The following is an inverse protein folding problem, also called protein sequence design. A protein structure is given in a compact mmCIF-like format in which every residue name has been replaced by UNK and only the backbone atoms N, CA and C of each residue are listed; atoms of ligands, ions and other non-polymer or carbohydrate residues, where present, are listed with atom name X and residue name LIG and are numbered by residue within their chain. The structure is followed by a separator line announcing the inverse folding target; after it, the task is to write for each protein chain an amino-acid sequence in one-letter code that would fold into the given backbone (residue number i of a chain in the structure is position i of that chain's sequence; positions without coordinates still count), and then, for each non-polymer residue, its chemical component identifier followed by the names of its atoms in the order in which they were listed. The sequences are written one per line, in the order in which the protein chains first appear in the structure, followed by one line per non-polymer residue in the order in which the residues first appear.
data_IF_004204223762
#
_entry.id   IF_004204223762
#
_cell.length_a   1.000
_cell.length_b   1.000
_cell.length_c   1.000
_cell.angle_alpha   90.00
_cell.angle_beta   90.00
_cell.angle_gamma   90.00
#
_symmetry.space_group_name_H-M   'P 1'
#
loop_
_entity.id
_entity.type
_entity.pdbx_description
1 polymer ?
#
# COMPACT_ATOMS: atom_id res chain seq x y z
N UNK A 1 -17.59 -36.24 -10.23
CA UNK A 1 -16.14 -36.57 -10.44
C UNK A 1 -15.93 -35.46 -11.98
N UNK A 2 -15.24 -34.70 -11.63
CA UNK A 2 -14.52 -33.39 -12.63
C UNK A 2 -13.16 -34.30 -12.78
N UNK A 3 -12.37 -34.68 -14.21
CA UNK A 3 -11.69 -35.24 -14.83
C UNK A 3 -10.65 -34.16 -14.66
N UNK A 4 -9.92 -33.91 -13.72
CA UNK A 4 -8.46 -33.53 -13.23
C UNK A 4 -7.97 -33.42 -14.88
N UNK A 5 -7.06 -32.03 -15.20
CA UNK A 5 -6.96 -32.00 -17.10
C UNK A 5 -5.06 -32.22 -16.45
N UNK A 6 -4.89 -33.64 -17.95
CA UNK A 6 -3.46 -34.03 -17.98
C UNK A 6 -2.79 -33.00 -18.05
N UNK A 7 -1.51 -33.78 -16.74
CA UNK A 7 -0.30 -32.15 -16.84
C UNK A 7 0.26 -32.65 -17.94
N UNK A 8 1.27 -31.26 -18.64
CA UNK A 8 1.99 -31.40 -19.49
C UNK A 8 3.24 -31.91 -18.68
N UNK A 9 4.81 -32.30 -19.19
CA UNK A 9 5.58 -32.94 -18.43
C UNK A 9 6.41 -31.44 -18.37
N UNK A 10 6.91 -31.20 -16.82
CA UNK A 10 7.60 -29.56 -16.85
C UNK A 10 8.62 -30.10 -17.34
N UNK A 11 8.72 -28.55 -17.80
CA UNK A 11 10.07 -28.24 -19.05
C UNK A 11 11.10 -28.00 -17.97
N UNK A 12 12.48 -28.33 -18.45
CA UNK A 12 13.85 -27.82 -17.58
C UNK A 12 13.58 -26.65 -17.56
N UNK A 13 13.98 -26.23 -16.49
CA UNK A 13 14.59 -24.96 -15.89
C UNK A 13 15.72 -24.56 -16.85
N UNK A 14 15.42 -24.09 -17.96
CA UNK A 14 16.27 -22.94 -18.38
C UNK A 14 16.10 -21.35 -17.99
N UNK A 15 17.24 -20.86 -17.93
CA UNK A 15 17.60 -19.55 -17.09
C UNK A 15 17.33 -18.74 -18.41
N UNK A 16 16.54 -17.77 -18.16
CA UNK A 16 15.56 -17.00 -19.46
C UNK A 16 17.02 -16.25 -19.80
N UNK A 17 17.02 -15.82 -21.40
CA UNK A 17 18.07 -14.94 -21.42
C UNK A 17 17.78 -13.55 -21.52
N UNK A 18 18.48 -12.47 -21.60
CA UNK A 18 18.28 -11.46 -21.16
C UNK A 18 17.01 -10.48 -21.68
N UNK A 19 16.81 -11.26 -22.89
CA UNK A 19 15.46 -10.42 -23.57
C UNK A 19 14.52 -10.97 -23.55
N UNK A 20 14.39 -12.44 -22.98
CA UNK A 20 13.26 -13.73 -22.52
C UNK A 20 12.10 -12.82 -21.94
N UNK A 21 10.93 -13.18 -22.48
CA UNK A 21 10.07 -13.34 -21.13
C UNK A 21 9.80 -13.96 -20.22
N UNK A 22 9.61 -13.01 -18.99
CA UNK A 22 9.90 -13.79 -17.79
C UNK A 22 8.30 -14.36 -17.04
N UNK A 23 8.44 -15.57 -16.58
CA UNK A 23 7.12 -16.15 -16.27
C UNK A 23 7.37 -15.81 -14.48
N UNK A 24 6.39 -14.78 -13.92
CA UNK A 24 6.79 -14.52 -12.87
C UNK A 24 5.13 -14.88 -11.77
N UNK A 25 5.09 -15.51 -10.62
CA UNK A 25 4.38 -15.61 -9.98
C UNK A 25 4.34 -14.68 -8.79
N UNK A 26 3.34 -14.17 -8.86
CA UNK A 26 3.15 -12.72 -7.70
C UNK A 26 2.41 -12.71 -6.56
N UNK A 27 2.86 -12.99 -5.56
CA UNK A 27 1.99 -13.20 -4.51
C UNK A 27 1.74 -11.88 -4.09
N UNK A 28 0.48 -11.83 -3.43
CA UNK A 28 -0.05 -11.23 -2.42
C UNK A 28 -0.74 -11.56 -1.28
N UNK A 29 -0.92 -11.37 0.22
CA UNK A 29 -1.99 -12.11 0.69
C UNK A 29 -2.89 -11.58 1.43
N UNK A 30 -2.85 -10.13 0.86
CA UNK A 30 -4.10 -9.27 0.94
C UNK A 30 -4.25 -8.14 -0.22
N UNK A 31 -5.11 -8.11 -1.28
CA UNK A 31 -5.12 -7.51 -2.20
C UNK A 31 -6.41 -6.47 -2.13
N UNK A 32 -6.94 -5.54 -1.23
CA UNK A 32 -7.98 -4.65 -1.14
C UNK A 32 -8.12 -3.74 -2.59
N UNK A 33 -9.08 -4.18 -3.44
CA UNK A 33 -9.18 -3.40 -4.90
C UNK A 33 -8.77 -2.36 -5.52
N UNK A 34 -9.59 -1.46 -4.60
CA UNK A 34 -9.70 -0.15 -4.13
C UNK A 34 -9.11 0.36 -3.31
N UNK A 35 -8.46 0.32 -1.76
CA UNK A 35 -8.08 1.10 -0.53
C UNK A 35 -7.03 -0.09 -0.36
N UNK A 36 -5.78 0.73 0.18
CA UNK A 36 -4.74 -0.48 0.52
C UNK A 36 -3.20 -0.08 -0.36
N UNK A 37 -2.51 -0.14 -0.20
CA UNK A 37 -1.12 0.24 -1.37
C UNK A 37 -0.95 -1.30 -2.09
N UNK A 38 -0.99 -2.13 -1.36
CA UNK A 38 -1.11 -3.60 -1.81
C UNK A 38 -1.48 -4.03 -2.96
N UNK A 39 -2.77 -3.71 -3.25
CA UNK A 39 -4.06 -4.26 -4.33
C UNK A 39 -4.07 -3.25 -5.28
N UNK A 40 -3.44 -2.20 -4.88
CA UNK A 40 -2.83 -0.82 -5.92
C UNK A 40 -1.89 -1.30 -6.94
N UNK A 41 -0.72 -1.26 -6.13
CA UNK A 41 0.45 -2.09 -6.44
C UNK A 41 0.61 -3.30 -7.41
N UNK A 42 -0.24 -4.17 -6.61
CA UNK A 42 -0.34 -5.57 -7.71
C UNK A 42 -1.07 -5.34 -8.76
N UNK A 43 -2.52 -4.76 -9.17
CA UNK A 43 -2.95 -3.94 -10.36
C UNK A 43 -1.72 -3.72 -10.91
N UNK A 44 -1.23 -2.34 -10.52
CA UNK A 44 -0.74 -1.90 -11.81
C UNK A 44 0.60 -2.59 -12.65
N UNK A 45 1.64 -2.98 -11.02
CA UNK A 45 2.78 -3.25 -11.47
C UNK A 45 2.86 -4.47 -12.50
N UNK A 46 1.46 -5.62 -12.40
CA UNK A 46 1.68 -6.39 -12.68
C UNK A 46 1.08 -6.46 -14.46
N UNK A 47 0.10 -5.37 -14.56
CA UNK A 47 -0.53 -4.88 -15.57
C UNK A 47 0.95 -4.51 -17.08
N UNK A 48 1.61 -3.71 -16.07
CA UNK A 48 2.88 -2.78 -16.64
C UNK A 48 4.21 -4.18 -16.95
N UNK A 49 4.01 -5.27 -16.30
CA UNK A 49 4.66 -6.31 -16.52
C UNK A 49 4.49 -7.25 -18.21
N UNK A 50 3.11 -6.90 -18.04
CA UNK A 50 2.28 -7.61 -19.54
C UNK A 50 2.64 -6.88 -20.18
N UNK A 51 2.69 -5.80 -19.95
CA UNK A 51 2.30 -4.85 -21.47
C UNK A 51 3.62 -4.63 -21.89
N UNK A 52 4.81 -4.91 -21.18
CA UNK A 52 6.52 -4.90 -21.28
C UNK A 52 6.30 -6.59 -22.00
N UNK A 53 5.40 -7.48 -22.35
CA UNK A 53 5.48 -8.72 -22.68
C UNK A 53 6.04 -9.77 -21.68
N UNK A 54 5.95 -9.62 -20.45
CA UNK A 54 5.82 -10.74 -19.40
C UNK A 54 4.83 -11.32 -19.09
N UNK A 55 4.66 -12.67 -18.04
CA UNK A 55 4.12 -13.32 -18.01
C UNK A 55 4.02 -13.36 -16.19
N UNK A 56 2.91 -12.88 -16.17
CA UNK A 56 2.48 -12.83 -14.39
C UNK A 56 1.19 -13.16 -14.06
N UNK A 57 1.27 -14.37 -13.36
CA UNK A 57 -0.02 -15.26 -12.56
C UNK A 57 0.07 -14.29 -10.95
N UNK A 58 -0.85 -13.77 -10.65
CA UNK A 58 -1.21 -13.63 -9.56
C UNK A 58 -1.70 -14.65 -8.34
N UNK A 59 -1.23 -14.88 -7.29
CA UNK A 59 -1.60 -16.04 -6.47
C UNK A 59 -1.99 -15.04 -4.96
N UNK A 60 -3.34 -15.10 -4.93
CA UNK A 60 -4.02 -13.70 -3.55
C UNK A 60 -4.72 -14.21 -2.65
N UNK A 61 -4.68 -13.99 -1.46
CA UNK A 61 -5.75 -14.10 -0.14
C UNK A 61 -6.65 -13.32 -0.33
N UNK A 62 -7.53 -13.14 0.70
CA UNK A 62 -8.28 -12.27 0.70
C UNK A 62 -8.05 -10.73 1.67
N UNK A 63 -9.09 -10.03 0.88
CA UNK A 63 -9.51 -10.00 -0.29
C UNK A 63 -8.99 -9.45 -1.56
N UNK A 64 -9.68 -10.32 -2.51
CA UNK A 64 -8.77 -10.70 -3.80
C UNK A 64 -8.71 -8.85 -4.66
N UNK A 65 -7.36 -8.79 -5.13
CA UNK A 65 -7.40 -7.73 -6.32
C UNK A 65 -7.83 -7.53 -7.65
N UNK A 66 -8.36 -6.52 -7.66
CA UNK A 66 -8.39 -6.98 -9.00
C UNK A 66 -7.60 -6.21 -10.09
N UNK A 67 -7.50 -7.33 -10.62
CA UNK A 67 -6.18 -7.10 -11.77
C UNK A 67 -6.66 -6.97 -13.61
N UNK A 68 -5.89 -6.78 -14.25
CA UNK A 68 -5.59 -6.69 -15.61
C UNK A 68 -5.98 -8.11 -16.24
N UNK A 69 -6.95 -8.25 -16.78
CA UNK A 69 -7.82 -9.63 -17.89
C UNK A 69 -6.95 -10.34 -18.39
N UNK A 70 -5.62 -10.07 -18.73
CA UNK A 70 -4.64 -10.83 -19.05
C UNK A 70 -3.40 -11.29 -18.14
N UNK A 71 -4.11 -10.72 -16.89
CA UNK A 71 -3.26 -11.38 -15.51
C UNK A 71 -4.33 -12.90 -14.89
N UNK A 72 -3.81 -14.04 -15.31
CA UNK A 72 -4.39 -14.99 -14.29
C UNK A 72 -4.62 -14.48 -12.98
N UNK A 73 -5.64 -14.88 -12.58
CA UNK A 73 -5.97 -14.43 -10.94
C UNK A 73 -6.06 -15.70 -10.12
N UNK A 74 -5.28 -16.51 -8.88
CA UNK A 74 -5.45 -17.74 -8.56
C UNK A 74 -5.77 -17.11 -7.32
N UNK A 75 -7.10 -17.65 -6.41
CA UNK A 75 -7.41 -17.62 -5.31
C UNK A 75 -6.91 -18.55 -4.59
N UNK A 76 -6.34 -18.42 -3.50
CA UNK A 76 -6.13 -18.76 -2.05
C UNK A 76 -6.76 -18.31 -0.86
N UNK A 77 -8.04 -18.99 -0.79
CA UNK A 77 -8.88 -18.57 0.46
C UNK A 77 -8.45 -19.13 1.80
N UNK A 78 -8.09 -18.19 2.37
CA UNK A 78 -7.90 -17.98 3.73
C UNK A 78 -9.45 -18.37 4.79
N UNK A 79 -9.33 -18.84 6.08
CA UNK A 79 -10.71 -18.86 7.14
C UNK A 79 -11.08 -17.37 6.67
N UNK A 80 -10.74 -16.60 6.21
CA UNK A 80 -11.30 -15.05 6.80
C UNK A 80 -11.55 -14.39 8.01
N UNK A 81 -10.56 -14.77 8.53
CA UNK A 81 -10.87 -14.26 10.15
C UNK A 81 -11.02 -12.99 10.59
N UNK A 82 -10.63 -11.71 9.58
CA UNK A 82 -10.16 -10.54 9.60
C UNK A 82 -11.23 -9.67 8.81
N UNK A 83 -12.61 -10.38 7.79
CA UNK A 83 -13.28 -9.86 7.26
C UNK A 83 -13.80 -8.47 7.83
N UNK A 84 -14.45 -7.41 6.32
CA UNK A 84 -14.85 -6.27 6.71
C UNK A 84 -16.32 -6.42 7.87
N UNK A 85 -16.98 -7.52 7.83
CA UNK A 85 -18.19 -7.75 8.54
C UNK A 85 -18.19 -8.14 9.85
N UNK A 86 -17.21 -9.52 10.16
CA UNK A 86 -17.42 -9.86 11.48
C UNK A 86 -15.48 -9.49 11.91
N UNK A 87 -14.90 -8.93 11.97
CA UNK A 87 -13.81 -9.00 12.59
C UNK A 87 -13.37 -9.83 13.79
N UNK A 88 -12.47 -10.82 13.69
CA UNK A 88 -11.80 -11.64 14.49
C UNK A 88 -12.62 -12.62 14.69
N UNK A 89 -13.73 -13.49 13.88
CA UNK A 89 -14.58 -14.82 14.14
C UNK A 89 -13.81 -15.58 14.28
N UNK A 90 -14.54 -16.76 14.95
CA UNK A 90 -13.35 -17.78 15.48
C UNK A 90 -14.13 -19.35 14.40
N UNK A 91 -13.45 -19.29 13.19
CA UNK A 91 -14.16 -20.39 12.48
C UNK A 91 -14.61 -21.66 13.18
N UNK A 92 -15.79 -22.29 12.56
CA UNK A 92 -16.16 -23.33 13.03
C UNK A 92 -14.98 -24.29 12.56
N UNK A 93 -15.46 -25.99 13.53
CA UNK A 93 -14.41 -27.06 13.20
C UNK A 93 -14.48 -27.38 11.59
N UNK A 94 -15.68 -26.91 11.12
CA UNK A 94 -16.01 -27.77 9.85
C UNK A 94 -15.59 -27.17 8.66
N UNK A 95 -14.91 -25.78 8.84
CA UNK A 95 -14.55 -24.96 8.16
C UNK A 95 -12.72 -24.97 8.03
N UNK A 96 -12.37 -26.15 9.17
CA UNK A 96 -10.71 -26.52 8.34
C UNK A 96 -10.77 -27.66 8.36
N UNK A 97 -10.38 -27.31 6.58
CA UNK A 97 -10.18 -28.50 5.47
C UNK A 97 -9.01 -29.21 5.40
N UNK A 98 -7.73 -28.41 5.76
CA UNK A 98 -6.68 -28.61 5.54
C UNK A 98 -5.52 -27.90 6.65
N UNK A 99 -4.18 -28.84 6.71
CA UNK A 99 -3.30 -28.53 7.70
C UNK A 99 -3.15 -26.75 7.46
N UNK A 100 -3.20 -26.28 6.86
CA UNK A 100 -3.17 -24.43 6.79
C UNK A 100 -4.34 -23.95 7.77
N UNK A 101 -5.75 -24.37 7.40
CA UNK A 101 -6.45 -23.91 8.19
C UNK A 101 -6.29 -23.92 9.91
N UNK A 102 -5.68 -24.93 9.83
CA UNK A 102 -4.93 -25.42 11.42
C UNK A 102 -4.06 -24.27 11.98
N UNK A 103 -2.85 -24.45 11.00
CA UNK A 103 -2.04 -23.75 11.20
C UNK A 103 -2.34 -22.04 11.48
N UNK A 104 -3.54 -21.28 10.47
CA UNK A 104 -4.18 -20.02 10.97
C UNK A 104 -4.59 -20.08 11.77
N UNK A 105 -5.56 -20.90 12.42
CA UNK A 105 -6.23 -21.16 13.69
C UNK A 105 -5.21 -21.18 14.99
N UNK A 106 -4.50 -21.72 14.87
CA UNK A 106 -3.41 -22.07 15.82
C UNK A 106 -2.42 -20.55 16.29
N UNK A 107 -2.35 -19.96 15.09
CA UNK A 107 -1.58 -18.77 15.18
C UNK A 107 -2.09 -17.71 15.66
N UNK A 108 -3.83 -17.26 15.12
CA UNK A 108 -4.58 -16.90 15.31
C UNK A 108 -4.93 -16.88 16.92
N UNK A 109 -5.17 -18.09 17.63
CA UNK A 109 -5.32 -18.61 19.19
C UNK A 109 -4.08 -18.26 19.94
N UNK A 110 -2.74 -18.18 19.38
CA UNK A 110 -2.02 -17.37 20.11
C UNK A 110 -1.69 -15.82 20.41
N UNK A 111 -3.07 -15.03 19.41
CA UNK A 111 -3.24 -14.49 19.51
C UNK A 111 -2.20 -13.40 18.52
N UNK A 112 -1.51 -13.75 17.61
CA UNK A 112 -0.40 -13.01 16.64
C UNK A 112 -1.60 -13.16 15.24
N UNK A 113 -1.00 -12.12 13.96
CA UNK A 113 -1.84 -11.83 13.14
C UNK A 113 -1.47 -13.02 11.98
N UNK A 114 -2.51 -14.34 11.34
CA UNK A 114 -1.91 -15.09 11.03
C UNK A 114 -1.75 -15.46 9.61
N UNK A 115 -2.71 -14.09 9.11
CA UNK A 115 -2.55 -14.53 7.55
C UNK A 115 -1.12 -14.29 6.63
N UNK A 116 -0.16 -14.03 6.96
CA UNK A 116 0.87 -13.45 6.08
C UNK A 116 1.98 -15.10 6.53
N UNK A 117 1.80 -16.20 7.76
CA UNK A 117 2.18 -17.44 7.93
C UNK A 117 1.15 -18.24 6.76
N UNK A 118 -0.25 -18.27 6.84
CA UNK A 118 -1.01 -19.13 6.44
C UNK A 118 -1.03 -19.29 4.72
N UNK A 119 -1.05 -17.83 4.29
CA UNK A 119 -0.96 -17.74 2.99
C UNK A 119 -0.17 -17.68 2.34
N UNK A 120 1.49 -18.18 2.76
CA UNK A 120 2.64 -18.11 2.41
C UNK A 120 2.89 -19.51 2.31
N UNK A 121 2.58 -20.13 3.07
CA UNK A 121 2.36 -21.67 3.23
C UNK A 121 0.93 -22.51 1.83
N UNK A 122 0.17 -21.99 1.73
CA UNK A 122 -0.94 -22.48 1.13
C UNK A 122 -0.04 -22.20 -0.73
N UNK A 123 0.75 -20.72 -1.04
CA UNK A 123 1.23 -20.46 -1.85
C UNK A 123 2.03 -21.19 -2.41
N UNK A 124 3.11 -21.55 -1.14
CA UNK A 124 4.11 -22.47 -1.41
C UNK A 124 4.06 -24.11 -1.61
N UNK A 125 2.69 -24.51 -0.89
CA UNK A 125 1.64 -25.56 -1.76
C UNK A 125 1.64 -26.06 -2.86
N UNK A 126 1.02 -24.89 -3.17
CA UNK A 126 0.46 -24.36 -4.60
C UNK A 126 1.50 -24.72 -5.56
N UNK A 127 2.33 -23.34 -5.42
CA UNK A 127 3.92 -23.48 -6.35
C UNK A 127 4.59 -24.79 -6.33
N UNK A 128 4.94 -25.28 -5.24
CA UNK A 128 5.60 -26.73 -5.69
C UNK A 128 4.97 -27.86 -6.62
N UNK A 129 3.76 -27.88 -6.75
CA UNK A 129 3.13 -28.65 -8.05
C UNK A 129 3.54 -28.06 -9.10
N UNK A 130 3.89 -26.95 -9.26
CA UNK A 130 3.96 -26.15 -11.18
C UNK A 130 5.14 -25.34 -11.04
N UNK A 131 6.36 -25.62 -10.28
CA UNK A 131 7.78 -25.02 -10.11
C UNK A 131 8.42 -24.97 -12.04
N UNK A 132 8.23 -25.97 -12.40
CA UNK A 132 8.65 -25.98 -13.94
C UNK A 132 7.32 -24.35 -14.78
N UNK A 133 6.55 -23.51 -14.27
CA UNK A 133 5.59 -22.80 -15.01
C UNK A 133 6.04 -21.49 -14.96
N UNK A 134 7.15 -21.10 -13.24
CA UNK A 134 7.44 -19.67 -13.38
C UNK A 134 8.73 -19.62 -13.17
N UNK A 135 10.03 -18.43 -13.61
CA UNK A 135 11.07 -18.55 -13.50
C UNK A 135 11.34 -17.71 -11.85
N UNK A 136 10.44 -17.27 -11.65
CA UNK A 136 10.83 -16.61 -10.01
C UNK A 136 9.40 -16.42 -9.39
N UNK A 137 9.03 -16.19 -7.87
CA UNK A 137 8.37 -15.71 -7.73
C UNK A 137 8.53 -13.87 -6.59
N UNK A 138 7.80 -13.13 -7.12
CA UNK A 138 7.79 -12.05 -6.26
C UNK A 138 6.94 -11.85 -5.12
N UNK A 139 7.14 -11.51 -3.78
CA UNK A 139 6.58 -11.32 -2.75
C UNK A 139 5.87 -9.98 -2.53
N UNK A 140 4.69 -9.91 -2.66
CA UNK A 140 4.08 -8.24 -2.40
C UNK A 140 4.00 -8.36 -0.70
N UNK A 141 5.06 -7.30 0.59
CA UNK A 141 5.37 -7.61 1.79
C UNK A 141 4.26 -8.95 2.50
N UNK A 142 4.52 -10.39 2.20
CA UNK A 142 3.84 -11.25 3.05
C UNK A 142 5.15 -11.70 4.09
N UNK A 143 6.32 -11.52 3.93
CA UNK A 143 7.64 -11.90 4.46
C UNK A 143 7.42 -13.38 5.41
N UNK A 144 6.52 -14.37 4.83
CA UNK A 144 6.10 -15.49 5.63
C UNK A 144 6.82 -16.70 5.59
N UNK A 145 6.97 -17.75 6.30
CA UNK A 145 7.94 -18.89 6.03
C UNK A 145 7.63 -19.58 4.64
N UNK A 146 7.02 -19.64 4.16
CA UNK A 146 6.78 -20.15 2.70
C UNK A 146 7.40 -19.91 1.51
N UNK A 147 7.54 -18.20 1.72
CA UNK A 147 9.01 -18.03 0.79
C UNK A 147 10.09 -18.56 1.33
N UNK A 148 10.78 -18.43 2.18
CA UNK A 148 12.43 -19.66 2.38
C UNK A 148 11.89 -21.42 1.35
N UNK A 149 10.75 -22.04 1.91
CA UNK A 149 10.69 -22.85 1.42
C UNK A 149 10.78 -23.13 -0.96
N UNK A 150 10.08 -22.09 -0.76
CA UNK A 150 10.19 -21.90 -2.42
C UNK A 150 11.54 -21.71 -2.66
N UNK A 151 12.35 -20.97 -2.35
CA UNK A 151 13.91 -20.83 -2.69
C UNK A 151 14.48 -21.86 -2.21
N UNK A 152 14.62 -23.10 -1.01
CA UNK A 152 15.06 -24.28 -1.23
C UNK A 152 14.22 -25.13 -1.93
N UNK A 153 13.15 -25.13 -2.72
CA UNK A 153 12.69 -25.97 -3.91
C UNK A 153 13.67 -25.27 -5.48
N UNK A 154 14.29 -24.21 -5.08
CA UNK A 154 14.99 -23.79 -6.52
C UNK A 154 14.36 -22.89 -6.99
N UNK A 155 13.31 -21.66 -6.65
CA UNK A 155 12.29 -20.77 -7.18
C UNK A 155 12.69 -19.64 -6.41
N UNK A 156 13.29 -18.66 -6.89
CA UNK A 156 14.13 -17.61 -6.83
C UNK A 156 13.12 -16.82 -6.07
N UNK A 157 13.11 -15.92 -5.15
CA UNK A 157 12.32 -15.04 -4.37
C UNK A 157 12.85 -13.39 -4.37
N UNK A 158 12.04 -12.25 -5.04
CA UNK A 158 12.28 -11.28 -4.78
C UNK A 158 11.16 -10.79 -3.80
N UNK A 159 11.99 -10.38 -2.37
CA UNK A 159 10.75 -9.93 -1.69
C UNK A 159 10.83 -8.21 -2.22
N UNK A 160 9.35 -7.31 -1.84
CA UNK A 160 8.72 -6.13 -1.66
C UNK A 160 8.49 -6.28 -0.47
N UNK A 161 8.98 -4.78 0.65
CA UNK A 161 8.53 -4.49 1.58
C UNK A 161 8.13 -2.95 1.67
N UNK A 162 7.38 -2.53 1.31
CA UNK A 162 6.65 -1.01 1.31
C UNK A 162 7.04 -0.13 2.20
N UNK A 163 6.66 -0.93 3.49
CA UNK A 163 7.08 -0.27 4.80
C UNK A 163 7.43 -1.27 6.09
N UNK A 164 8.13 -1.21 6.74
CA UNK A 164 8.78 -2.38 7.85
C UNK A 164 7.01 -2.08 9.12
N UNK A 165 6.10 -2.82 9.32
CA UNK A 165 4.98 -2.81 9.93
C UNK A 165 5.58 -2.80 11.49
N UNK A 166 6.83 -3.17 11.48
CA UNK A 166 7.39 -2.70 12.82
C UNK A 166 7.39 -1.16 13.52
N UNK A 167 6.79 -0.50 12.73
CA UNK A 167 6.85 1.28 12.66
C UNK A 167 5.25 1.36 13.19
N UNK A 168 4.45 0.30 12.37
CA UNK A 168 2.88 0.46 13.28
C UNK A 168 3.17 -0.12 14.59
N UNK A 169 3.84 -0.99 14.85
CA UNK A 169 4.02 -1.51 16.17
C UNK A 169 4.40 -1.17 16.87
N UNK A 170 5.57 0.37 16.80
CA UNK A 170 6.19 1.08 17.74
C UNK A 170 5.07 1.92 17.92
N UNK A 171 4.46 2.83 16.75
CA UNK A 171 3.62 4.26 17.19
C UNK A 171 2.19 3.22 18.33
N UNK A 172 1.76 2.11 17.68
CA UNK A 172 0.72 1.46 18.27
C UNK A 172 0.88 1.05 19.80
N UNK A 173 2.44 1.04 20.33
CA UNK A 173 2.43 0.52 21.61
C UNK A 173 2.73 1.55 22.60
N UNK A 174 3.58 2.71 21.86
CA UNK A 174 3.67 4.23 22.32
C UNK A 174 1.94 5.04 22.84
N UNK A 175 1.03 4.70 21.76
CA UNK A 175 0.30 5.15 22.29
C UNK A 175 -0.89 4.31 23.28
N UNK A 176 -0.65 3.31 23.29
CA UNK A 176 -1.00 2.12 24.54
C UNK A 176 -1.32 2.91 25.44
N UNK A 177 -3.03 2.58 26.48
CA UNK A 177 -2.79 3.80 27.31
C UNK A 177 -2.81 3.05 28.61
N UNK A 178 -2.55 1.09 28.70
CA UNK A 178 -2.44 0.17 29.77
C UNK A 178 -1.84 -0.30 29.74
N UNK A 179 -0.90 -1.17 30.25
CA UNK A 179 -0.03 -2.26 30.11
C UNK A 179 -0.95 -3.31 29.21
N UNK A 180 -2.23 -3.98 29.74
CA UNK A 180 -3.19 -4.59 28.69
C UNK A 180 -2.95 -4.90 27.66
N UNK A 181 -3.42 -3.62 26.80
CA UNK A 181 -3.20 -3.24 25.61
C UNK A 181 -1.74 -3.18 24.97
N UNK A 182 -1.06 -2.72 25.77
CA UNK A 182 0.59 -3.04 25.27
C UNK A 182 0.91 -4.59 25.08
N UNK A 183 0.10 -5.01 26.05
CA UNK A 183 0.90 -6.61 26.03
C UNK A 183 -0.29 -7.63 24.90
N UNK A 184 -1.19 -7.23 24.57
CA UNK A 184 -2.22 -7.37 23.03
C UNK A 184 -2.05 -7.06 21.93
N UNK A 185 -1.18 -5.79 22.10
CA UNK A 185 -0.64 -5.20 20.75
C UNK A 185 0.75 -5.55 20.38
N UNK A 186 1.38 -5.97 21.21
CA UNK A 186 2.82 -7.07 21.09
C UNK A 186 2.52 -8.36 20.80
N UNK A 187 1.48 -9.11 21.42
CA UNK A 187 0.94 -10.31 21.07
C UNK A 187 0.62 -10.61 19.33
N UNK A 188 -0.16 -9.16 18.77
CA UNK A 188 -0.55 -9.13 17.72
C UNK A 188 0.43 -8.89 16.45
N UNK A 189 1.20 -7.79 16.98
CA UNK A 189 2.40 -7.97 16.35
C UNK A 189 3.58 -8.93 16.45
N UNK A 190 3.39 -9.82 16.91
CA UNK A 190 4.61 -10.98 16.61
C UNK A 190 5.07 -11.59 15.58
N UNK A 191 4.08 -11.85 14.80
CA UNK A 191 4.37 -12.09 13.15
C UNK A 191 5.70 -11.19 12.41
N UNK A 192 5.68 -10.36 13.05
CA UNK A 192 6.84 -9.13 12.63
C UNK A 192 8.47 -9.87 12.88
N UNK A 193 8.37 -10.72 14.01
CA UNK A 193 9.49 -11.54 14.06
C UNK A 193 9.80 -12.26 12.79
N UNK A 194 8.71 -13.44 12.69
CA UNK A 194 8.64 -13.92 11.07
C UNK A 194 9.24 -13.23 9.66
N UNK A 195 8.78 -12.16 9.82
CA UNK A 195 8.83 -11.00 8.47
C UNK A 195 10.29 -10.74 8.63
N UNK A 196 10.78 -9.84 9.71
CA UNK A 196 12.44 -9.83 10.26
C UNK A 196 13.52 -11.18 9.84
N UNK A 197 12.94 -12.19 10.64
CA UNK A 197 13.71 -14.03 9.43
C UNK A 197 13.79 -14.00 8.50
N UNK A 198 12.78 -13.86 7.76
CA UNK A 198 12.66 -14.10 6.31
C UNK A 198 13.14 -13.10 5.69
N UNK A 199 12.86 -11.71 5.64
CA UNK A 199 13.14 -10.33 5.31
C UNK A 199 15.11 -10.95 5.08
N UNK A 200 15.55 -10.61 5.93
CA UNK A 200 17.09 -10.85 6.07
C UNK A 200 17.65 -12.30 5.39
N UNK A 201 16.76 -13.09 5.33
CA UNK A 201 17.65 -14.23 4.54
C UNK A 201 17.39 -14.21 3.00
N UNK A 202 16.19 -13.64 2.47
CA UNK A 202 15.96 -13.38 0.89
C UNK A 202 17.36 -12.67 0.43
N UNK A 203 17.54 -13.72 -1.17
CA UNK A 203 18.71 -12.91 -1.25
C UNK A 203 18.62 -11.68 -1.90
N UNK A 204 17.29 -11.19 -2.89
CA UNK A 204 17.13 -9.86 -3.01
C UNK A 204 15.76 -9.21 -2.51
N UNK A 205 15.70 -8.10 -2.50
CA UNK A 205 14.59 -7.25 -1.46
C UNK A 205 14.45 -5.93 -2.27
N UNK A 206 12.96 -5.77 -2.37
CA UNK A 206 13.24 -4.10 -2.90
C UNK A 206 12.26 -3.37 -2.31
N UNK A 207 12.21 -2.02 -2.21
CA UNK A 207 11.86 -0.97 -1.13
C UNK A 207 11.36 0.24 -1.95
N UNK A 208 9.95 1.12 -1.52
CA UNK A 208 9.66 1.93 -2.27
C UNK A 208 10.45 4.07 -2.78
N UNK A 209 11.20 3.59 -0.88
CA UNK A 209 11.93 4.68 -0.78
C UNK A 209 12.76 4.65 0.04
N UNK A 210 13.94 5.83 0.12
CA UNK A 210 15.06 5.84 1.06
C UNK A 210 14.97 5.57 2.41
N UNK A 211 13.37 6.59 2.81
CA UNK A 211 13.28 6.63 4.30
C UNK A 211 12.82 5.22 4.56
N UNK A 212 11.94 4.26 3.96
CA UNK A 212 11.83 2.83 3.78
C UNK A 212 12.87 2.33 3.79
N UNK A 213 13.95 2.42 3.19
CA UNK A 213 14.92 1.58 2.98
C UNK A 213 15.87 1.20 4.14
N UNK A 214 16.17 2.76 4.66
CA UNK A 214 16.65 3.09 6.53
C UNK A 214 16.10 2.26 7.94
N UNK A 215 14.71 2.39 7.41
CA UNK A 215 13.70 1.72 8.16
C UNK A 215 13.76 -0.25 8.09
N UNK A 216 13.98 -0.41 6.79
CA UNK A 216 14.52 -1.88 6.40
C UNK A 216 15.62 -2.42 6.85
N UNK A 217 16.53 -1.83 7.23
CA UNK A 217 17.86 -2.05 7.66
C UNK A 217 18.16 -2.09 9.21
N UNK A 218 17.08 -1.20 9.56
CA UNK A 218 17.18 -1.29 11.07
C UNK A 218 16.58 -2.26 11.80
N UNK A 219 15.35 -2.35 11.13
CA UNK A 219 14.20 -2.94 12.02
C UNK A 219 14.18 -4.21 11.30
N UNK A 220 14.49 -5.11 10.38
CA UNK A 220 14.42 -6.21 9.77
C UNK A 220 15.65 -6.94 9.42
N UNK A 221 16.72 -5.99 9.61
CA UNK A 221 18.24 -6.39 9.64
C UNK A 221 18.85 -7.39 8.10
N UNK A 222 17.91 -6.32 6.98
CA UNK A 222 18.17 -6.71 5.68
C UNK A 222 20.02 -6.04 5.53
N UNK A 223 20.57 -6.49 5.26
CA UNK A 223 21.99 -5.80 4.75
C UNK A 223 22.02 -5.16 3.51
N UNK A 224 22.16 -3.60 3.66
CA UNK A 224 22.46 -2.71 2.55
C UNK A 224 22.43 -3.42 1.08
N UNK A 225 23.48 -4.37 0.97
CA UNK A 225 24.11 -5.12 -0.06
C UNK A 225 22.81 -5.89 -1.15
N UNK A 226 22.03 -6.33 0.01
CA UNK A 226 20.41 -7.07 -0.81
C UNK A 226 18.96 -5.90 -1.00
N UNK A 227 19.45 -5.12 -0.27
CA UNK A 227 18.27 -4.07 -0.22
C UNK A 227 18.04 -2.98 -1.51
N UNK A 228 17.22 -2.75 -2.40
CA UNK A 228 17.34 -1.98 -2.89
C UNK A 228 15.92 -1.01 -3.12
N UNK A 229 16.07 0.47 -3.71
CA UNK A 229 14.90 1.02 -4.26
C UNK A 229 14.31 1.18 -5.39
N UNK A 230 12.76 0.86 -5.61
CA UNK A 230 12.35 0.72 -6.89
C UNK A 230 11.14 1.81 -6.00
N UNK A 231 11.05 2.59 -6.27
CA UNK A 231 9.78 3.71 -6.16
C UNK A 231 8.61 2.79 -7.27
N UNK A 232 7.52 3.34 -6.15
CA UNK A 232 5.98 3.06 -7.06
C UNK A 232 5.56 4.34 -8.03
N UNK A 233 4.82 3.97 -8.66
CA UNK A 233 4.42 4.69 -9.54
C UNK A 233 2.92 5.31 -9.70
N UNK A 234 2.72 6.36 -10.98
CA UNK A 234 1.11 6.63 -10.94
C UNK A 234 0.69 6.33 -12.47
N UNK A 235 -0.08 6.39 -12.52
CA UNK A 235 -0.53 6.13 -14.11
C UNK A 235 -1.02 7.82 -14.48
N UNK A 236 -0.12 8.27 -15.00
CA UNK A 236 -0.08 9.96 -15.31
C UNK A 236 -1.39 10.32 -16.74
N UNK A 237 -1.79 8.78 -17.15
CA UNK A 237 -3.04 9.29 -17.82
C UNK A 237 -4.45 9.65 -17.18
N UNK A 238 -4.61 8.29 -16.23
CA UNK A 238 -5.59 8.50 -15.67
C UNK A 238 -5.34 9.73 -14.48
N UNK A 239 -4.33 9.94 -13.87
CA UNK A 239 -4.64 10.50 -13.09
C UNK A 239 -4.23 11.72 -13.63
N UNK A 240 -4.76 12.72 -14.42
CA UNK A 240 -4.56 14.11 -15.34
C UNK A 240 -5.18 15.17 -15.00
N UNK A 241 -4.67 16.28 -15.33
CA UNK A 241 -5.64 17.54 -15.32
C UNK A 241 -6.68 17.11 -16.32
N UNK A 242 -8.09 17.90 -15.83
CA UNK A 242 -8.76 17.77 -16.43
C UNK A 242 -9.14 18.90 -17.03
N UNK A 243 -9.47 19.13 -18.33
CA UNK A 243 -9.68 20.24 -18.73
C UNK A 243 -11.26 20.89 -18.77
N UNK A 244 -11.50 22.13 -18.63
CA UNK A 244 -12.63 22.59 -18.10
C UNK A 244 -13.20 22.14 -16.72
N UNK A 245 -12.70 21.61 -15.87
CA UNK A 245 -12.58 21.67 -14.32
C UNK A 245 -12.58 22.88 -13.46
N UNK A 246 -13.06 23.71 -13.03
CA UNK A 246 -13.10 24.52 -12.30
C UNK A 246 -12.79 24.21 -11.01
N UNK A 247 -11.63 24.64 -9.91
CA UNK A 247 -11.70 23.90 -8.44
C UNK A 247 -12.30 24.98 -7.80
N UNK A 248 -12.82 24.53 -7.05
CA UNK A 248 -14.02 24.64 -5.65
C UNK A 248 -13.19 25.33 -4.70
N UNK A 249 -13.16 26.62 -4.49
CA UNK A 249 -11.96 27.11 -3.31
C UNK A 249 -12.54 27.02 -2.30
N UNK A 250 -13.66 26.24 -2.08
CA UNK A 250 -14.41 25.97 -0.77
C UNK A 250 -14.44 24.08 -0.47
N UNK A 251 -13.42 23.83 -1.10
CA UNK A 251 -12.94 22.49 -0.78
C UNK A 251 -11.71 21.62 -1.04
N UNK A 252 -11.75 21.04 -0.03
CA UNK A 252 -10.22 20.18 0.00
C UNK A 252 -10.19 18.70 0.31
N UNK A 253 -9.34 18.05 -0.60
CA UNK A 253 -9.72 16.40 -0.26
C UNK A 253 -8.37 15.85 0.41
N UNK A 254 -8.92 14.66 0.93
CA UNK A 254 -8.06 13.89 1.68
C UNK A 254 -8.28 12.79 1.28
N UNK A 255 -7.11 11.48 0.60
CA UNK A 255 -7.66 10.19 0.50
C UNK A 255 -7.09 9.48 1.54
N UNK A 256 -7.64 9.26 2.49
CA UNK A 256 -6.93 8.54 4.39
C UNK A 256 -8.05 7.24 3.87
N UNK A 257 -7.81 5.90 3.94
CA UNK A 257 -8.55 4.57 3.44
C UNK A 257 -8.90 4.10 4.61
N UNK A 258 -8.13 4.36 5.77
CA UNK A 258 -8.95 4.00 7.07
C UNK A 258 -8.87 5.08 8.15
N UNK A 259 -9.38 4.76 9.43
CA UNK A 259 -8.79 5.38 10.63
C UNK A 259 -8.16 4.75 11.34
N UNK A 260 -6.94 4.87 10.80
CA UNK A 260 -5.68 4.54 11.30
C UNK A 260 -4.88 5.98 12.32
N UNK A 261 -4.57 5.16 13.27
CA UNK A 261 -3.74 6.76 13.73
C UNK A 261 -2.50 7.36 13.05
N UNK A 262 -2.17 6.77 12.35
CA UNK A 262 -0.81 6.63 11.38
C UNK A 262 -1.30 7.88 10.48
N UNK A 263 -2.38 7.69 9.74
CA UNK A 263 -2.98 8.31 8.62
C UNK A 263 -3.42 9.81 9.60
N UNK A 264 -3.17 10.59 10.07
CA UNK A 264 -3.26 11.97 10.66
C UNK A 264 -4.95 12.37 10.73
N UNK A 265 -5.65 11.27 10.09
CA UNK A 265 -7.16 12.25 10.22
C UNK A 265 -7.29 13.24 11.47
N UNK A 266 -7.23 12.93 12.29
CA UNK A 266 -7.36 13.78 13.61
C UNK A 266 -6.89 15.42 13.43
N UNK A 267 -5.73 15.67 13.26
CA UNK A 267 -5.24 16.42 12.94
C UNK A 267 -5.32 17.86 11.86
N UNK A 268 -6.22 16.29 10.75
CA UNK A 268 -6.98 17.25 9.48
C UNK A 268 -8.49 17.70 9.94
N UNK A 269 -9.30 16.99 11.20
CA UNK A 269 -10.49 17.82 11.16
C UNK A 269 -9.72 18.57 12.08
N UNK A 270 -9.20 18.65 12.83
CA UNK A 270 -8.78 19.63 14.15
C UNK A 270 -8.96 20.49 13.28
N UNK A 271 -7.61 21.15 12.00
CA UNK A 271 -7.23 21.74 11.24
C UNK A 271 -8.11 22.24 10.70
N UNK A 272 -8.97 21.71 9.87
CA UNK A 272 -10.74 22.16 8.98
C UNK A 272 -11.27 23.13 10.52
N UNK A 273 -11.81 22.36 11.55
CA UNK A 273 -12.26 23.05 12.59
C UNK A 273 -11.50 24.73 13.08
N UNK A 274 -10.57 24.67 12.68
CA UNK A 274 -9.99 26.31 13.13
C UNK A 274 -10.10 26.89 11.63
N UNK A 275 -10.06 26.32 10.67
CA UNK A 275 -10.17 26.96 9.03
C UNK A 275 -11.34 27.83 9.15
N UNK A 276 -12.73 26.72 9.52
CA UNK A 276 -13.91 27.13 9.63
C UNK A 276 -14.22 28.02 9.83
N UNK A 277 -13.68 28.69 11.17
CA UNK A 277 -13.62 30.03 11.60
C UNK A 277 -13.55 31.86 10.65
N UNK A 278 -12.58 31.12 9.83
CA UNK A 278 -12.25 32.42 8.42
C UNK A 278 -12.35 31.92 7.37
N UNK A 279 -12.82 30.35 6.91
CA UNK A 279 -13.26 29.97 5.70
C UNK A 279 -14.90 28.94 5.86
N UNK A 280 -16.04 29.47 6.59
CA UNK A 280 -17.12 28.62 7.31
C UNK A 280 -17.85 27.90 5.76
N UNK A 281 -17.56 27.77 4.69
CA UNK A 281 -17.69 27.26 3.87
C UNK A 281 -17.38 26.12 3.30
N UNK A 282 -16.06 26.22 4.07
CA UNK A 282 -15.12 25.11 3.35
C UNK A 282 -15.38 23.67 3.76
N UNK A 283 -15.35 22.59 3.26
CA UNK A 283 -15.88 21.64 2.93
C UNK A 283 -14.41 20.88 2.66
N UNK A 284 -14.41 19.13 3.80
CA UNK A 284 -13.62 18.04 3.20
C UNK A 284 -14.32 17.35 2.42
N UNK A 285 -13.64 16.63 1.61
CA UNK A 285 -13.83 15.86 0.74
C UNK A 285 -13.10 14.32 1.50
N UNK A 286 -13.37 13.42 2.30
CA UNK A 286 -13.09 12.35 2.24
C UNK A 286 -12.96 10.71 1.53
N UNK A 287 -12.03 10.65 0.87
CA UNK A 287 -12.25 9.38 -0.03
C UNK A 287 -11.90 8.42 1.13
N UNK A 288 -12.90 7.62 1.48
CA UNK A 288 -13.00 6.41 2.75
C UNK A 288 -14.33 5.72 2.86
N UNK A 289 -14.09 4.95 4.11
CA UNK A 289 -15.71 5.06 4.40
C UNK A 289 -15.91 5.46 5.99
N UNK A 290 -16.60 6.00 6.99
CA UNK A 290 -16.82 6.64 7.92
C UNK A 290 -17.40 4.95 8.28
N UNK A 291 -16.67 4.69 9.95
CA UNK A 291 -17.01 3.45 10.53
C UNK A 291 -17.87 4.47 11.83
N UNK A 292 -19.13 3.45 11.91
CA UNK A 292 -19.93 3.89 12.98
C UNK A 292 -19.01 3.78 14.78
N UNK A 293 -19.06 4.82 15.23
CA UNK A 293 -18.61 4.54 16.61
C UNK A 293 -16.95 4.41 16.32
N UNK A 294 -16.38 4.84 15.07
CA UNK A 294 -14.66 5.07 14.84
C UNK A 294 -14.04 6.80 15.59
N UNK A 295 -12.77 6.57 15.65
CA UNK A 295 -12.23 8.09 16.37
C UNK A 295 -12.65 9.51 15.22
N UNK A 296 -12.75 8.99 14.14
CA UNK A 296 -13.10 9.96 13.18
C UNK A 296 -14.89 10.48 13.44
N UNK A 297 -15.64 9.46 13.84
CA UNK A 297 -16.93 10.24 14.02
C UNK A 297 -17.00 11.31 15.41
N UNK A 298 -16.48 10.42 16.53
CA UNK A 298 -16.30 11.17 17.46
C UNK A 298 -15.96 12.11 17.41
N UNK A 299 -14.52 12.51 16.61
CA UNK A 299 -13.99 13.99 16.23
C UNK A 299 -14.63 14.69 15.80
N UNK A 300 -15.21 14.53 14.62
CA UNK A 300 -16.20 15.26 14.00
C UNK A 300 -17.35 15.65 14.89
N UNK A 301 -18.38 14.90 15.27
CA UNK A 301 -19.18 15.12 16.38
C UNK A 301 -18.99 16.70 17.80
N UNK A 302 -17.57 15.97 17.98
CA UNK A 302 -17.17 16.87 18.87
C UNK A 302 -16.33 18.05 18.74
N UNK A 303 -15.83 18.44 17.00
CA UNK A 303 -15.88 19.71 16.92
C UNK A 303 -16.95 20.36 15.94
N UNK A 304 -18.17 19.74 16.15
CA UNK A 304 -19.16 20.81 15.25
C UNK A 304 -19.08 20.42 14.01
N UNK A 305 -18.66 19.27 13.24
CA UNK A 305 -18.15 19.36 11.79
C UNK A 305 -19.27 18.70 10.82
N UNK A 306 -20.67 18.45 11.55
CA UNK A 306 -21.26 17.96 11.08
C UNK A 306 -21.40 18.76 9.25
N UNK A 307 -21.53 17.98 8.47
CA UNK A 307 -22.32 18.52 7.17
C UNK A 307 -21.02 19.78 6.67
N UNK A 308 -19.51 19.45 7.08
CA UNK A 308 -18.50 19.94 6.75
C UNK A 308 -17.30 19.12 5.85
N UNK A 309 -17.46 17.35 6.58
CA UNK A 309 -17.14 16.48 5.92
C UNK A 309 -17.88 15.35 5.16
N UNK A 310 -17.19 15.05 4.23
CA UNK A 310 -17.86 14.25 3.55
C UNK A 310 -17.10 13.53 3.20
N UNK A 311 -18.12 11.40 3.04
CA UNK A 311 -17.36 10.89 2.87
C UNK A 311 -17.73 10.25 1.77
N UNK A 312 -16.60 9.65 0.62
CA UNK A 312 -16.78 9.09 -0.79
C UNK A 312 -16.02 7.69 -0.67
N UNK A 313 -16.76 6.67 -1.00
CA UNK A 313 -15.90 4.90 -0.94
C UNK A 313 -16.82 4.31 -1.79
N UNK A 314 -16.04 3.50 -2.30
CA UNK A 314 -16.62 2.65 -3.55
C UNK A 314 -17.01 3.19 -5.14
N UNK A 315 -16.12 4.24 -5.00
CA UNK A 315 -16.43 4.83 -6.12
C UNK A 315 -14.87 4.58 -7.32
N UNK A 316 -15.13 4.95 -8.64
CA UNK A 316 -14.42 4.32 -9.61
C UNK A 316 -12.99 5.65 -9.48
N UNK A 317 -11.83 5.01 -10.15
CA UNK A 317 -10.73 6.06 -9.82
C UNK A 317 -11.22 7.40 -10.01
N UNK A 318 -11.83 6.66 -11.43
CA UNK A 318 -12.08 8.48 -12.50
C UNK A 318 -13.03 9.73 -11.79
N UNK A 319 -13.89 8.97 -10.77
CA UNK A 319 -14.34 10.08 -9.92
C UNK A 319 -13.19 9.97 -8.74
N UNK A 320 -12.19 9.58 -8.29
CA UNK A 320 -11.17 9.93 -7.60
C UNK A 320 -10.50 11.32 -7.94
N UNK A 321 -10.14 11.09 -9.16
CA UNK A 321 -9.61 12.02 -10.39
C UNK A 321 -10.33 12.94 -10.66
N UNK A 322 -11.67 13.25 -10.70
CA UNK A 322 -12.28 14.53 -10.73
C UNK A 322 -12.21 15.49 -9.41
N UNK A 323 -12.71 14.56 -8.20
CA UNK A 323 -12.34 15.31 -6.78
C UNK A 323 -11.12 15.39 -6.45
N UNK A 324 -10.03 14.93 -7.39
CA UNK A 324 -8.57 15.95 -6.89
C UNK A 324 -8.69 16.89 -7.85
N UNK A 325 -8.76 17.24 -9.21
CA UNK A 325 -9.06 18.29 -10.28
C UNK A 325 -10.24 19.11 -9.31
N UNK A 326 -11.27 18.98 -8.96
CA UNK A 326 -12.17 20.09 -8.60
C UNK A 326 -12.24 20.29 -7.13
N UNK A 327 -10.63 19.72 -6.41
CA UNK A 327 -10.97 20.83 -5.01
C UNK A 327 -9.32 21.79 -4.73
N UNK A 328 -9.52 22.57 -4.49
CA UNK A 328 -8.71 23.46 -4.07
C UNK A 328 -7.39 23.38 -3.62
N UNK A 329 -7.04 22.33 -3.25
CA UNK A 329 -5.88 21.62 -2.65
C UNK A 329 -6.51 20.30 -2.26
N UNK A 330 -5.02 19.46 -2.23
CA UNK A 330 -5.66 17.93 -1.59
C UNK A 330 -4.63 17.74 -0.12
N UNK A 331 -4.96 17.12 0.84
CA UNK A 331 -4.05 17.22 2.32
C UNK A 331 -3.69 15.83 2.28
N UNK A 332 -2.59 15.41 2.45
CA UNK A 332 -2.31 14.28 3.47
C UNK A 332 -1.17 14.58 4.40
N UNK A 333 -1.78 14.29 5.69
CA UNK A 333 -1.60 14.76 6.82
C UNK A 333 -1.32 13.38 7.88
N UNK A 334 -0.35 12.64 7.21
CA UNK A 334 0.05 11.22 7.52
C UNK A 334 1.03 11.51 8.49
N UNK A 335 1.08 10.97 9.61
CA UNK A 335 2.46 10.67 10.38
C UNK A 335 3.53 9.85 10.16
N UNK A 336 2.89 9.30 9.12
CA UNK A 336 4.20 8.20 8.79
C UNK A 336 3.84 7.81 7.12
N UNK A 337 4.71 7.86 6.37
CA UNK A 337 4.18 7.26 4.62
C UNK A 337 6.07 6.39 4.38
N UNK A 338 5.81 5.35 3.98
CA UNK A 338 6.29 4.60 2.91
C UNK A 338 6.57 5.30 1.78
N UNK A 339 5.38 5.46 1.38
CA UNK A 339 6.10 6.52 -0.01
C UNK A 339 4.69 7.46 0.23
N UNK A 340 3.57 7.04 -0.19
CA UNK A 340 2.28 7.80 -0.58
C UNK A 340 2.07 7.58 -1.73
N UNK A 341 1.02 7.11 -2.30
CA UNK A 341 0.22 6.70 -3.44
C UNK A 341 -0.82 8.10 -3.22
N UNK A 342 -1.79 8.47 -2.25
CA UNK A 342 -2.08 9.09 -2.45
C UNK A 342 -0.94 10.88 -2.86
N UNK A 343 -0.07 11.32 -2.23
CA UNK A 343 0.36 12.37 -2.67
C UNK A 343 0.91 12.39 -3.91
N UNK A 344 1.30 11.47 -4.79
CA UNK A 344 1.65 11.22 -6.34
C UNK A 344 0.27 11.54 -7.04
N UNK A 345 -0.69 11.07 -6.69
CA UNK A 345 -1.78 10.79 -7.63
C UNK A 345 -2.44 12.40 -7.60
N UNK A 346 -2.90 12.74 -6.21
CA UNK A 346 -2.60 14.15 -6.48
C UNK A 346 -1.74 15.38 -7.07
N UNK A 347 -0.72 15.04 -6.38
CA UNK A 347 0.29 15.68 -8.05
C UNK A 347 0.39 15.44 -9.11
N UNK A 348 -0.38 14.59 -9.59
CA UNK A 348 -0.35 13.75 -11.16
C UNK A 348 -1.61 14.60 -11.90
N UNK A 349 -2.50 15.25 -11.63
CA UNK A 349 -3.51 16.05 -11.30
C UNK A 349 -3.34 17.20 -11.60
N UNK A 350 -2.16 17.56 -11.09
CA UNK A 350 -1.69 18.94 -11.10
C UNK A 350 -2.51 19.60 -9.40
N UNK A 351 -3.36 19.30 -8.57
CA UNK A 351 -3.78 19.35 -7.60
C UNK A 351 -2.51 20.09 -6.47
N UNK A 352 -2.61 21.04 -5.90
CA UNK A 352 -2.29 21.65 -5.22
C UNK A 352 -1.97 20.74 -4.00
N UNK A 353 -0.58 20.18 -3.53
CA UNK A 353 -0.78 19.43 -2.35
C UNK A 353 -0.16 20.12 -0.97
N UNK A 354 -0.79 19.46 -0.49
CA UNK A 354 -0.57 20.18 1.50
C UNK A 354 -0.09 18.56 1.88
N UNK A 355 0.87 18.64 2.31
CA UNK A 355 1.59 17.18 3.09
C UNK A 355 2.36 17.31 4.24
N UNK A 356 1.90 16.62 5.06
CA UNK A 356 3.21 16.11 6.46
C UNK A 356 4.81 16.29 5.88
N UNK A 357 5.32 16.52 6.97
CA UNK A 357 7.34 15.54 6.42
C UNK A 357 7.30 14.27 6.82
N UNK A 358 5.94 13.35 7.21
CA UNK A 358 6.14 12.11 7.94
C UNK A 358 6.35 11.17 7.02
N UNK A 359 7.72 10.36 7.26
CA UNK A 359 8.66 8.96 6.57
C UNK A 359 9.08 9.56 5.29
N UNK A 360 8.34 9.35 4.32
CA UNK A 360 9.33 9.40 2.83
C UNK A 360 8.77 10.51 2.39
N UNK A 361 7.53 11.52 2.86
CA UNK A 361 6.87 12.29 2.52
C UNK A 361 7.50 13.37 1.61
N UNK A 362 8.84 14.20 2.51
CA UNK A 362 9.44 14.74 1.74
C UNK A 362 10.51 14.27 0.89
N UNK A 363 10.62 13.27 0.41
CA UNK A 363 11.35 12.67 -0.82
C UNK A 363 10.46 12.44 -1.90
N UNK A 364 9.26 12.49 -2.06
CA UNK A 364 7.82 12.02 -3.08
C UNK A 364 7.55 13.92 -2.80
N UNK A 365 7.28 14.17 -2.32
CA UNK A 365 6.55 15.98 -2.54
C UNK A 365 7.76 16.64 -2.86
N UNK A 366 8.37 16.48 -2.49
CA UNK A 366 9.84 17.57 -2.79
C UNK A 366 9.56 18.93 -1.87
N UNK A 367 10.63 19.73 -2.69
CA UNK A 367 10.58 20.86 -1.57
C UNK A 367 9.58 21.77 -1.15
N UNK A 368 9.52 22.66 -0.18
CA UNK A 368 8.22 23.24 0.48
C UNK A 368 8.04 24.35 -0.03
N UNK A 369 6.97 25.01 -0.65
CA UNK A 369 6.89 26.32 -1.12
C UNK A 369 7.10 25.90 -2.88
N UNK A 370 7.94 25.16 -3.69
CA UNK A 370 7.68 24.65 -4.94
C UNK A 370 7.08 23.81 -5.56
N UNK A 371 7.18 22.81 -5.05
CA UNK A 371 6.50 21.82 -5.51
C UNK A 371 5.08 21.08 -4.68
N UNK A 372 5.06 21.48 -3.49
CA UNK A 372 3.97 21.51 -2.28
C UNK A 372 4.00 22.26 -1.18
N UNK A 373 2.95 22.02 -0.46
CA UNK A 373 3.13 22.82 1.06
C UNK A 373 3.79 21.78 1.83
N UNK A 374 4.46 21.89 2.63
CA UNK A 374 5.06 20.97 3.63
C UNK A 374 4.44 21.52 4.88
N UNK A 375 4.25 20.43 5.96
CA UNK A 375 3.88 21.07 7.03
C UNK A 375 4.30 19.72 8.39
N UNK A 376 4.56 20.21 9.64
CA UNK A 376 5.05 19.16 10.80
C UNK A 376 4.35 18.04 10.74
N UNK A 377 4.44 17.30 10.97
CA UNK A 377 3.47 15.99 11.57
C UNK A 377 2.74 16.11 12.61
N UNK A 378 1.49 15.48 12.63
CA UNK A 378 1.04 15.68 14.27
C UNK A 378 0.66 17.00 15.03
N UNK A 379 0.81 17.51 13.79
CA UNK A 379 0.59 19.20 14.57
C UNK A 379 -0.90 20.06 13.10
N UNK A 380 -1.82 20.18 14.13
CA UNK A 380 -3.27 20.74 13.39
C UNK A 380 -2.93 22.28 13.34
N UNK A 381 -2.21 23.10 13.96
CA UNK A 381 -1.93 24.21 13.41
C UNK A 381 -1.27 24.32 12.49
N UNK A 382 0.03 23.65 12.28
CA UNK A 382 1.03 23.86 11.60
C UNK A 382 0.12 23.37 10.07
N UNK A 383 -1.06 21.91 10.06
CA UNK A 383 -1.68 21.90 8.88
C UNK A 383 -2.71 22.92 8.14
N UNK A 384 -3.54 23.25 9.75
CA UNK A 384 -4.54 24.56 9.03
C UNK A 384 -3.41 25.65 8.60
N UNK A 385 -2.44 25.79 8.75
CA UNK A 385 -1.45 26.59 8.22
C UNK A 385 -1.19 26.62 6.79
N UNK A 386 -0.81 25.64 6.45
CA UNK A 386 -0.51 24.96 5.10
C UNK A 386 -1.78 24.69 4.47
N UNK A 387 -2.66 24.58 4.71
CA UNK A 387 -4.54 24.63 4.15
C UNK A 387 -4.29 25.60 3.29
N UNK A 388 -3.92 27.20 4.74
CA UNK A 388 -4.32 28.55 4.67
C UNK A 388 -3.71 29.01 3.38
N UNK A 389 -2.25 29.02 3.58
CA UNK A 389 -1.55 29.28 2.73
C UNK A 389 -1.87 28.57 0.89
N UNK A 390 -2.59 27.48 0.89
CA UNK A 390 -3.09 26.87 -0.15
C UNK A 390 -4.46 27.94 -0.66
N UNK A 391 -4.93 28.17 -0.15
CA UNK A 391 -6.46 28.73 -0.01
C UNK A 391 -6.11 30.51 -0.36
N UNK A 392 -5.42 30.71 0.20
CA UNK A 392 -5.36 32.31 0.32
C UNK A 392 -4.38 33.01 -1.34
N UNK A 393 -3.70 31.74 -1.98
CA UNK A 393 -3.21 32.44 -3.17
C UNK A 393 -3.53 31.00 -4.21
N UNK A 394 -4.77 31.20 -4.69
CA UNK A 394 -4.83 30.03 -5.75
C UNK A 394 -4.16 30.02 -6.71
N UNK A 395 -3.15 31.61 -7.26
CA UNK A 395 -2.18 31.16 -8.46
C UNK A 395 -0.75 30.81 -8.33
N UNK A 396 -0.20 31.02 -7.01
CA UNK A 396 0.63 30.49 -6.36
C UNK A 396 0.67 29.13 -6.39
N UNK A 397 -0.86 28.50 -5.74
CA UNK A 397 -0.96 27.05 -5.27
C UNK A 397 -1.12 26.06 -7.01
N UNK A 398 -1.77 27.25 -8.42
CA UNK A 398 -1.64 26.44 -9.33
C UNK A 398 -0.19 26.20 -10.04
N UNK A 399 0.28 27.18 -9.39
CA UNK A 399 2.06 26.96 -10.09
C UNK A 399 2.74 25.49 -9.28
N UNK A 400 2.77 25.89 -7.97
CA UNK A 400 2.78 24.23 -6.95
C UNK A 400 2.27 23.26 -7.46
N UNK A 401 0.69 22.88 -7.89
CA UNK A 401 0.24 22.09 -8.50
C UNK A 401 0.86 21.51 -9.47
N UNK A 402 1.15 22.36 -10.68
CA UNK A 402 2.08 22.45 -11.84
C UNK A 402 3.32 21.40 -12.12
N UNK A 403 4.51 22.46 -11.14
CA UNK A 403 5.32 21.91 -10.90
C UNK A 403 5.43 20.43 -9.78
N UNK A 404 4.45 20.56 -9.55
CA UNK A 404 4.43 18.95 -8.31
C UNK A 404 4.00 17.71 -9.78
N UNK A 405 3.04 18.48 -10.58
CA UNK A 405 2.85 17.57 -11.47
C UNK A 405 4.57 16.67 -12.38
N UNK A 406 4.66 18.09 -12.78
CA UNK A 406 6.16 18.11 -13.93
C UNK A 406 6.88 17.03 -13.07
N UNK A 407 6.91 17.22 -11.56
CA UNK A 407 7.77 16.01 -10.33
C UNK A 407 7.56 15.10 -11.08
N UNK A 408 6.26 14.33 -10.44
CA UNK A 408 5.73 12.82 -10.15
C UNK A 408 6.21 12.44 -11.75
N UNK A 409 5.55 13.27 -12.69
CA UNK A 409 5.75 12.38 -14.35
C UNK A 409 7.19 12.26 -14.85
N UNK A 410 7.57 12.74 -14.60
CA UNK A 410 9.03 12.57 -14.80
C UNK A 410 9.90 11.55 -14.08
N UNK A 411 9.58 11.18 -12.52
CA UNK A 411 10.28 10.07 -11.52
C UNK A 411 9.26 9.30 -11.44
N UNK A 412 8.34 8.77 -11.65
CA UNK A 412 7.75 7.73 -11.14
C UNK A 412 6.00 7.46 -11.62
N UNK A 413 6.23 6.66 -13.31
CA UNK A 413 5.61 5.95 -13.65
C UNK A 413 5.56 4.42 -13.30
N UNK A 414 4.20 3.76 -13.58
CA UNK A 414 4.29 1.99 -13.42
C UNK A 414 5.28 1.34 -14.32
N UNK A 415 5.59 1.85 -15.43
CA UNK A 415 6.20 1.60 -16.55
C UNK A 415 7.79 1.50 -15.87
N UNK A 416 7.96 2.56 -15.37
CA UNK A 416 9.50 2.89 -14.53
C UNK A 416 9.35 1.72 -13.63
N UNK A 417 8.64 1.84 -12.75
CA UNK A 417 7.98 0.36 -11.38
C UNK A 417 8.89 -0.61 -12.25
N UNK A 418 8.21 -0.88 -13.34
CA UNK A 418 8.47 -2.06 -13.59
C UNK A 418 9.56 -2.52 -14.23
N UNK A 419 10.35 -1.42 -15.39
CA UNK A 419 11.44 -1.65 -15.80
C UNK A 419 12.67 -1.99 -14.76
N UNK A 420 12.80 -1.67 -13.98
CA UNK A 420 13.41 -1.30 -12.74
C UNK A 420 13.10 -2.65 -11.74
N UNK A 421 11.96 -3.17 -11.91
CA UNK A 421 11.71 -4.41 -11.44
C UNK A 421 12.29 -5.51 -11.90
N UNK A 422 11.93 -5.61 -13.23
CA UNK A 422 12.51 -6.80 -13.88
C UNK A 422 14.33 -6.37 -13.90
N UNK A 423 14.62 -5.78 -13.54
CA UNK A 423 16.34 -5.30 -13.81
C UNK A 423 16.80 -6.11 -12.40
N UNK A 424 15.82 -5.97 -11.08
CA UNK A 424 16.07 -6.70 -10.20
C UNK A 424 15.85 -8.41 -10.35
N UNK A 425 14.23 -8.72 -11.10
CA UNK A 425 14.58 -9.78 -11.40
C UNK A 425 15.42 -10.90 -12.60
N UNK A 426 16.30 -9.80 -13.45
CA UNK A 426 17.41 -10.75 -14.29
C UNK A 426 18.56 -10.60 -12.83
N UNK A 427 18.55 -9.68 -12.23
CA UNK A 427 20.10 -9.95 -11.15
C UNK A 427 19.61 -11.05 -10.35
N UNK A 428 18.28 -11.35 -9.92
CA UNK A 428 18.19 -12.15 -8.54
C UNK A 428 18.82 -13.71 -10.08
N UNK A 429 18.09 -13.57 -11.00
CA UNK A 429 17.93 -15.03 -11.65
C UNK A 429 19.37 -15.66 -12.20
N UNK A 430 20.58 -14.36 -12.35
CA UNK A 430 21.86 -14.67 -12.41
C UNK A 430 22.39 -14.73 -11.21
N UNK A 431 21.73 -14.59 -10.16
CA UNK A 431 22.85 -14.83 -8.57
C UNK A 431 22.12 -16.50 -8.39
N UNK A 432 21.00 -17.10 -8.94
CA UNK A 432 20.70 -18.37 -8.69
C UNK A 432 21.29 -19.47 -9.66
#
# INVERSE_FOLDING_TARGET
MRSAPSRAPSRPRTVPGPDDPLRIAFLTYRGKPHVGGQGVYTRHLTKALVDMGHHAEVLSGQPFPIVDERVPLVELPSLDIYNDHFPMRMPGIWELKDRWDWAEVTAFSSGTFPEPLAFSLRAWDHLRQRQGDFDLVQDNQCLGYGLLLMERMGLPVLGTVHHPITVDRRLEMEHAESPRQRWSKARWYAFTKMQTRVAKRLRRVITVSRNSYEDICRDHLVSPERLHIVPVGVDPELFAPMPGVERNPNQIISTASSDVAMKGQRYLLEALAKLRTEFPDLKLIMVGRLKEGSAAQRTIETLGLDGAVEFVSGVPDETIVELYNSSACAVVPSLYEGFSLPAIEAMSTGCPLVATTGGALPEVTGPDGETCYSVAPADSDALAAGIRRALDDPEGSARIGAAGRDRVITRWSWRHTAVRTVDHYRALLAES
#
